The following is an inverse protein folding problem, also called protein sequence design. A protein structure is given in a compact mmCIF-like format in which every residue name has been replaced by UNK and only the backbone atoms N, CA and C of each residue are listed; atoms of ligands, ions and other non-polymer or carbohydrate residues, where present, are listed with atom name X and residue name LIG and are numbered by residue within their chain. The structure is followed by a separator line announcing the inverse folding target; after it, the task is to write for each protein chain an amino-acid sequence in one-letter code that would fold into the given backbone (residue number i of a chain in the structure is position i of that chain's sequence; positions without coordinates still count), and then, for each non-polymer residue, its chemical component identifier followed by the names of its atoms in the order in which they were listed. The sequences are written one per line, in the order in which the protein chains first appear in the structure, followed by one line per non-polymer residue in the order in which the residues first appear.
data_IF_802643469606
#
_entry.id   IF_802643469606
#
_cell.length_a   1.000
_cell.length_b   1.000
_cell.length_c   1.000
_cell.angle_alpha   90.00
_cell.angle_beta   90.00
_cell.angle_gamma   90.00
#
_symmetry.space_group_name_H-M   'P 1'
#
loop_
_entity.id
_entity.type
_entity.pdbx_description
1 polymer ?
#
# COMPACT_ATOMS: atom_id res chain seq x y z
N UNK A 1 17.20 7.00 10.83
CA UNK A 1 16.62 6.10 9.75
C UNK A 1 15.06 5.39 9.97
N UNK A 2 14.19 5.84 9.56
CA UNK A 2 12.93 5.16 9.75
C UNK A 2 12.39 4.06 8.55
N UNK A 3 13.45 2.33 9.19
CA UNK A 3 13.41 1.65 7.87
C UNK A 3 11.62 0.95 8.92
N UNK A 4 10.51 1.55 8.10
CA UNK A 4 9.21 0.69 7.64
C UNK A 4 9.29 -0.09 7.29
N UNK A 5 10.14 -1.30 7.66
CA UNK A 5 10.38 -2.82 7.20
C UNK A 5 8.60 -3.10 7.75
N UNK A 6 7.93 -2.74 7.84
CA UNK A 6 6.54 -3.25 8.03
C UNK A 6 5.88 -3.17 6.23
N UNK A 7 5.36 -5.12 6.45
CA UNK A 7 4.62 -5.72 5.06
C UNK A 7 3.44 -5.27 5.11
N UNK A 8 3.14 -4.90 3.95
CA UNK A 8 2.07 -3.95 3.36
C UNK A 8 1.27 -4.81 2.56
N UNK A 9 -0.42 -5.28 2.43
CA UNK A 9 -0.79 -6.20 1.56
C UNK A 9 -1.63 -4.96 0.32
N UNK A 10 -1.19 -4.79 -0.94
CA UNK A 10 -1.97 -4.24 -1.36
C UNK A 10 -3.07 -4.78 -2.79
N UNK A 11 -4.43 -4.73 -2.37
CA UNK A 11 -5.57 -5.20 -3.37
C UNK A 11 -5.54 -4.59 -4.25
N UNK A 12 -5.36 -4.98 -5.68
CA UNK A 12 -5.35 -4.48 -6.88
C UNK A 12 -6.38 -5.16 -7.61
N UNK A 13 -7.62 -3.88 -8.38
CA UNK A 13 -8.91 -4.17 -9.12
C UNK A 13 -8.05 -4.42 -10.59
N UNK A 14 -8.50 -5.99 -11.10
CA UNK A 14 -8.20 -5.90 -12.49
C UNK A 14 -9.06 -5.53 -13.67
N UNK A 15 -9.37 -4.87 -14.32
CA UNK A 15 -10.83 -5.28 -15.65
C UNK A 15 -11.84 -5.01 -14.76
N UNK A 16 -12.84 -5.79 -14.76
CA UNK A 16 -13.87 -5.81 -14.79
C UNK A 16 -14.29 -6.65 -13.04
N UNK A 17 -13.53 -7.22 -12.33
CA UNK A 17 -13.68 -7.64 -10.98
C UNK A 17 -12.69 -8.42 -10.62
N UNK A 18 -11.57 -8.50 -11.01
CA UNK A 18 -10.35 -9.74 -10.66
C UNK A 18 -9.83 -8.90 -9.69
N UNK A 19 -9.20 -9.23 -8.51
CA UNK A 19 -8.92 -8.73 -7.09
C UNK A 19 -7.94 -9.74 -7.11
N UNK A 20 -6.12 -8.67 -7.11
CA UNK A 20 -5.15 -9.65 -6.87
C UNK A 20 -4.65 -9.14 -5.55
N UNK A 21 -4.47 -10.09 -4.61
CA UNK A 21 -3.53 -9.37 -3.05
C UNK A 21 -2.25 -9.48 -3.77
N UNK A 22 -1.36 -8.36 -3.53
CA UNK A 22 0.03 -8.47 -3.67
C UNK A 22 0.88 -8.36 -2.23
N UNK A 23 1.55 -9.05 -1.44
CA UNK A 23 2.37 -8.90 -0.36
C UNK A 23 3.90 -7.93 -1.01
N UNK A 24 3.82 -6.70 -0.11
CA UNK A 24 5.21 -5.99 -0.41
C UNK A 24 5.87 -6.23 1.02
N UNK A 25 7.36 -6.19 1.29
CA UNK A 25 8.35 -6.63 2.12
C UNK A 25 8.61 -4.80 3.13
N UNK A 26 8.05 -3.59 2.31
CA UNK A 26 8.29 -2.67 2.93
C UNK A 26 7.04 -1.60 2.32
N UNK A 27 6.73 -0.74 3.23
CA UNK A 27 5.00 0.63 2.69
C UNK A 27 6.10 1.16 1.55
N UNK A 28 7.28 1.27 1.13
CA UNK A 28 7.61 2.20 -0.04
C UNK A 28 7.50 1.24 -1.44
N UNK A 29 7.74 -0.35 -1.39
CA UNK A 29 7.23 -0.98 -2.73
C UNK A 29 5.96 -1.09 -2.98
N UNK A 30 5.47 -0.95 -1.98
CA UNK A 30 3.61 -0.92 -1.79
C UNK A 30 3.16 0.28 -2.55
N UNK A 31 3.86 1.73 -1.78
CA UNK A 31 3.43 2.96 -2.10
C UNK A 31 3.22 3.02 -3.64
N UNK A 32 4.56 2.55 -4.37
CA UNK A 32 4.59 2.28 -6.03
C UNK A 32 3.95 1.69 -6.49
N UNK A 33 3.45 0.38 -6.15
CA UNK A 33 2.20 0.07 -6.62
C UNK A 33 0.50 0.55 -6.42
N UNK A 34 0.51 1.50 -5.37
CA UNK A 34 -0.48 2.28 -4.86
C UNK A 34 -0.67 3.34 -6.07
N UNK A 35 0.42 4.09 -6.89
CA UNK A 35 0.23 5.05 -7.93
C UNK A 35 0.35 4.09 -8.95
N UNK A 36 0.76 2.83 -8.88
CA UNK A 36 0.50 2.69 -10.31
C UNK A 36 -0.76 1.77 -11.12
N UNK A 37 -1.36 1.07 -10.02
CA UNK A 37 -2.30 0.14 -10.53
C UNK A 37 -3.77 0.75 -9.71
N UNK A 38 -4.69 0.85 -10.18
CA UNK A 38 -6.23 0.58 -9.71
C UNK A 38 -6.56 -0.08 -8.32
N UNK A 39 -6.12 0.35 -7.35
CA UNK A 39 -6.13 -0.33 -5.83
C UNK A 39 -7.57 -0.07 -5.08
N UNK A 40 -7.72 -0.91 -4.55
CA UNK A 40 -8.74 -1.03 -3.39
C UNK A 40 -8.61 -0.66 -2.15
N UNK A 41 -7.70 -1.10 -1.28
CA UNK A 41 -7.71 -1.35 -0.48
C UNK A 41 -6.10 -1.66 -0.35
N UNK A 42 -5.65 -1.52 1.45
CA UNK A 42 -4.31 -1.24 1.78
C UNK A 42 -3.93 -1.82 3.19
N UNK A 43 -3.55 -3.28 3.69
CA UNK A 43 -3.80 -3.43 4.70
C UNK A 43 -1.87 -3.39 5.01
N UNK A 44 -1.62 -2.64 5.75
CA UNK A 44 -0.26 -2.45 6.59
C UNK A 44 -0.31 -3.85 8.30
N UNK A 45 0.37 -4.54 8.07
CA UNK A 45 1.05 -5.48 9.42
C UNK A 45 1.20 -4.54 10.24
N UNK A 46 0.16 -5.04 11.30
CA UNK A 46 -0.06 -4.68 12.87
C UNK A 46 -0.63 -3.01 12.93
N UNK A 47 -1.70 -2.95 11.79
CA UNK A 47 -2.64 -1.70 11.55
C UNK A 47 -3.87 -2.16 11.08
N UNK A 48 -5.01 -1.21 11.17
CA UNK A 48 -5.79 -1.41 10.36
C UNK A 48 -5.81 -1.55 8.83
N UNK A 49 -6.69 -2.03 7.96
CA UNK A 49 -7.20 -1.72 6.59
C UNK A 49 -7.21 -0.18 6.26
N UNK A 50 -6.84 0.27 5.45
CA UNK A 50 -6.75 1.70 5.02
C UNK A 50 -7.29 1.65 3.65
N UNK A 51 -8.02 2.76 3.15
CA UNK A 51 -8.28 3.56 1.54
C UNK A 51 -6.69 3.62 1.06
N UNK A 52 -6.45 3.61 -0.27
CA UNK A 52 -5.03 3.68 -0.89
C UNK A 52 -4.73 5.02 -0.97
N UNK A 53 -5.88 6.60 -0.61
CA UNK A 53 -5.81 7.38 -0.57
C UNK A 53 -4.93 7.92 1.23
N UNK A 54 -5.67 6.82 2.16
CA UNK A 54 -5.01 7.14 3.80
C UNK A 54 -4.00 6.63 3.32
N UNK A 55 -3.78 5.40 2.97
CA UNK A 55 -1.88 4.64 2.95
C UNK A 55 -1.14 5.74 2.39
N UNK A 56 -1.49 6.85 1.10
CA UNK A 56 -0.53 7.64 0.81
C UNK A 56 -0.68 8.66 1.71
N UNK A 57 -1.13 9.18 2.37
CA UNK A 57 -1.13 10.47 3.96
C UNK A 57 -0.38 9.34 4.77
N UNK A 58 -0.50 8.58 5.13
CA UNK A 58 0.22 7.83 6.07
C UNK A 58 1.52 7.72 5.50
N UNK A 59 1.75 7.23 4.46
CA UNK A 59 3.07 7.13 3.65
C UNK A 59 4.03 8.66 3.82
N UNK A 60 3.11 10.07 3.37
CA UNK A 60 3.39 10.94 3.55
C UNK A 60 4.38 11.52 4.79
N UNK A 61 3.55 11.67 5.54
CA UNK A 61 3.66 11.70 7.12
C UNK A 61 5.00 10.88 7.76
N UNK A 62 4.86 9.96 7.40
CA UNK A 62 6.19 9.14 7.74
C UNK A 62 7.40 9.33 6.86
N UNK A 63 7.77 10.66 6.13
CA UNK A 63 8.63 10.95 5.42
C UNK A 63 8.87 9.57 4.03
N UNK A 64 8.01 8.94 3.64
CA UNK A 64 7.97 8.28 2.42
C UNK A 64 7.49 8.92 1.66
N UNK A 65 8.79 9.26 0.61
CA UNK A 65 8.18 9.58 -0.80
C UNK A 65 8.38 9.01 -2.12
N UNK A 66 8.09 8.53 -2.96
CA UNK A 66 8.04 7.90 -4.25
C UNK A 66 9.38 8.66 -5.03
#
# INVERSE_FOLDING_TARGET
MSRLDTTVRVFIVEGRLTITAIKYPCAKDALHAVHKHPVLQVEVEGEDIMLPEEFMTYCADRGLKN
#
